data_IF_337813470206
#
_entry.id   IF_337813470206
#
_cell.length_a   1.000
_cell.length_b   1.000
_cell.length_c   1.000
_cell.angle_alpha   90.00
_cell.angle_beta   90.00
_cell.angle_gamma   90.00
#
_symmetry.space_group_name_H-M   'P 1'
#
loop_
_entity.id
_entity.type
_entity.pdbx_description
1 polymer ?
#
# COMPACT_ATOMS: atom_id res chain seq x y z
N UNK A 1 -22.92 3.08 44.03
CA UNK A 1 -22.03 1.97 43.41
C UNK A 1 -21.05 3.39 43.23
N UNK A 2 -20.30 2.85 43.64
CA UNK A 2 -18.95 4.00 43.30
C UNK A 2 -18.06 3.45 41.91
N UNK A 3 -18.61 4.00 40.79
CA UNK A 3 -17.85 3.56 39.54
C UNK A 3 -16.08 3.89 39.67
N UNK A 4 -15.26 2.85 39.28
CA UNK A 4 -14.12 2.69 38.83
C UNK A 4 -13.70 4.10 38.26
N UNK A 5 -12.68 4.34 38.34
CA UNK A 5 -12.48 6.01 37.35
C UNK A 5 -11.43 5.37 36.15
N UNK A 6 -11.95 4.87 35.04
CA UNK A 6 -11.52 4.30 33.93
C UNK A 6 -10.00 5.51 33.21
N UNK A 7 -9.45 4.76 33.35
CA UNK A 7 -8.21 5.96 32.27
C UNK A 7 -9.17 6.07 31.12
N UNK A 8 -8.73 7.90 30.65
CA UNK A 8 -9.42 7.93 29.28
C UNK A 8 -8.83 7.22 28.05
N UNK A 9 -7.38 6.66 28.51
CA UNK A 9 -7.00 5.13 27.34
C UNK A 9 -7.91 4.10 27.61
N UNK A 10 -8.67 3.57 28.12
CA UNK A 10 -9.53 2.54 28.46
C UNK A 10 -10.31 2.98 28.03
N UNK A 11 -11.15 4.00 27.98
CA UNK A 11 -12.17 4.50 27.58
C UNK A 11 -12.38 4.75 26.04
N UNK A 12 -11.31 5.18 25.28
CA UNK A 12 -10.94 5.32 24.26
C UNK A 12 -10.54 3.91 23.24
N UNK A 13 -10.38 3.23 23.97
CA UNK A 13 -9.97 1.68 23.38
C UNK A 13 -10.94 1.28 23.14
N UNK A 14 -12.16 0.92 24.75
CA UNK A 14 -13.56 0.94 24.48
C UNK A 14 -14.14 1.12 23.18
N UNK A 15 -14.47 2.32 22.97
CA UNK A 15 -15.08 2.83 21.94
C UNK A 15 -14.58 2.62 20.53
N UNK A 16 -13.29 2.55 20.40
CA UNK A 16 -12.60 2.02 19.07
C UNK A 16 -13.24 0.68 19.47
N UNK A 17 -13.32 0.12 20.13
CA UNK A 17 -13.24 -1.81 19.95
C UNK A 17 -14.93 -1.69 19.94
N UNK A 18 -15.79 -0.72 20.69
CA UNK A 18 -17.05 -0.68 19.87
C UNK A 18 -17.92 -0.54 18.34
N UNK A 19 -16.97 -0.04 17.73
CA UNK A 19 -16.77 0.47 16.23
C UNK A 19 -16.47 -0.95 15.14
N UNK A 20 -16.11 -1.92 16.31
CA UNK A 20 -16.07 -3.40 15.29
C UNK A 20 -17.17 -3.95 15.07
N UNK A 21 -17.03 -4.90 13.62
CA UNK A 21 -18.30 -5.81 13.38
C UNK A 21 -18.07 -7.15 14.59
N UNK A 22 -19.57 -7.88 14.28
CA UNK A 22 -19.61 -8.65 15.95
C UNK A 22 -18.74 -9.66 15.28
N UNK A 23 -18.33 -9.88 14.22
CA UNK A 23 -17.72 -11.04 14.23
C UNK A 23 -16.45 -11.05 14.51
N UNK A 24 -15.45 -9.64 14.23
CA UNK A 24 -14.53 -9.75 14.61
C UNK A 24 -14.44 -8.96 16.20
N UNK A 25 -14.89 -8.60 16.47
CA UNK A 25 -15.30 -8.18 18.33
C UNK A 25 -15.56 -9.56 18.76
N UNK A 26 -16.09 -10.75 18.35
CA UNK A 26 -16.17 -11.99 19.09
C UNK A 26 -15.13 -12.34 18.87
N UNK A 27 -13.92 -12.17 17.79
CA UNK A 27 -12.73 -13.10 17.80
C UNK A 27 -11.64 -12.34 18.83
N UNK A 28 -11.57 -10.87 18.59
CA UNK A 28 -11.06 -10.09 19.94
C UNK A 28 -11.63 -10.78 21.68
N UNK A 29 -12.25 -10.70 21.70
CA UNK A 29 -13.29 -11.55 22.96
C UNK A 29 -12.79 -13.14 23.43
N UNK A 30 -12.93 -13.79 22.08
CA UNK A 30 -12.28 -15.00 22.96
C UNK A 30 -10.47 -14.87 22.75
N UNK A 31 -9.80 -13.86 22.37
CA UNK A 31 -8.28 -13.68 22.16
C UNK A 31 -7.86 -14.50 20.99
N UNK A 32 -8.68 -14.63 20.31
CA UNK A 32 -8.06 -15.13 18.32
C UNK A 32 -7.56 -13.67 17.83
N UNK A 33 -7.73 -12.92 18.32
CA UNK A 33 -7.46 -11.48 17.72
C UNK A 33 -6.50 -10.28 18.39
N UNK A 34 -5.62 -9.37 18.23
CA UNK A 34 -4.83 -9.06 19.36
C UNK A 34 -5.61 -7.17 19.59
N UNK A 35 -5.84 -7.04 20.81
CA UNK A 35 -6.75 -6.54 21.08
C UNK A 35 -5.81 -4.91 20.63
N UNK A 36 -4.97 -4.60 20.71
CA UNK A 36 -4.00 -3.31 20.40
C UNK A 36 -4.23 -3.31 18.76
N UNK A 37 -4.43 -4.08 18.01
CA UNK A 37 -4.57 -4.06 16.44
C UNK A 37 -5.99 -3.88 16.07
N UNK A 38 -7.23 -4.40 16.88
CA UNK A 38 -8.68 -4.22 17.14
C UNK A 38 -9.09 -2.92 17.30
N UNK A 39 -8.46 -2.04 18.28
CA UNK A 39 -8.45 -0.91 18.68
C UNK A 39 -7.94 0.02 17.58
N UNK A 40 -6.65 0.39 16.86
CA UNK A 40 -6.33 0.81 15.40
C UNK A 40 -7.79 0.57 14.47
N UNK A 41 -8.11 -1.08 14.43
CA UNK A 41 -9.34 -1.38 13.35
C UNK A 41 -10.21 0.00 13.45
N UNK A 42 -10.86 -0.54 14.24
CA UNK A 42 -12.27 0.74 14.93
C UNK A 42 -11.85 1.61 14.90
N UNK A 43 -10.77 2.72 15.57
CA UNK A 43 -10.58 4.00 14.99
C UNK A 43 -10.34 3.94 13.68
N UNK A 44 -9.56 3.13 13.40
CA UNK A 44 -9.22 3.69 11.30
C UNK A 44 -10.31 3.62 10.60
N UNK A 45 -11.09 2.26 10.77
CA UNK A 45 -12.31 2.18 9.81
C UNK A 45 -13.62 1.43 10.35
N UNK A 46 -14.40 3.25 9.72
CA UNK A 46 -15.51 3.26 9.80
C UNK A 46 -16.66 2.46 9.41
N UNK A 47 -16.79 1.07 8.62
CA UNK A 47 -17.48 0.02 8.23
C UNK A 47 -17.12 -1.11 8.40
N UNK A 48 -18.12 -2.11 8.32
CA UNK A 48 -17.75 -3.31 8.69
C UNK A 48 -17.12 -4.29 7.58
N UNK A 49 -17.46 -3.77 6.42
CA UNK A 49 -16.66 -4.21 5.12
C UNK A 49 -15.01 -4.17 4.80
N UNK A 50 -15.04 -2.66 5.41
CA UNK A 50 -13.29 -2.40 5.73
C UNK A 50 -12.85 -2.96 6.89
N UNK A 51 -13.17 -3.62 7.79
CA UNK A 51 -12.65 -4.79 8.61
C UNK A 51 -12.45 -5.99 8.11
N UNK A 52 -13.67 -6.31 7.69
CA UNK A 52 -13.14 -7.97 6.87
C UNK A 52 -11.94 -7.96 5.48
N UNK A 53 -11.74 -6.64 5.12
CA UNK A 53 -11.13 -6.33 3.99
C UNK A 53 -9.52 -6.42 4.48
N UNK A 54 -9.22 -5.51 5.70
CA UNK A 54 -8.09 -5.10 6.70
C UNK A 54 -8.00 -6.76 7.42
N UNK A 55 -8.85 -7.46 7.70
CA UNK A 55 -8.39 -8.79 8.56
C UNK A 55 -7.72 -9.74 7.93
N UNK A 56 -8.53 -9.79 6.66
CA UNK A 56 -8.36 -10.57 5.31
C UNK A 56 -6.73 -10.25 4.37
N UNK A 57 -5.89 -8.75 4.57
CA UNK A 57 -4.69 -8.21 4.62
C UNK A 57 -3.85 -8.52 5.50
N UNK A 58 -3.96 -8.78 6.68
CA UNK A 58 -3.48 -9.10 7.77
C UNK A 58 -3.03 -10.50 7.95
N UNK A 59 -3.89 -11.24 7.52
CA UNK A 59 -3.66 -12.65 7.12
C UNK A 59 -3.22 -13.15 6.44
N UNK A 60 -3.00 -12.59 5.19
CA UNK A 60 -1.92 -12.42 4.20
C UNK A 60 -0.63 -11.96 3.90
N UNK A 61 -0.24 -11.01 4.95
CA UNK A 61 0.78 -10.80 5.28
C UNK A 61 1.32 -11.57 6.00
N UNK A 62 0.97 -11.80 7.33
CA UNK A 62 1.20 -13.03 8.20
C UNK A 62 1.22 -14.08 7.32
N UNK A 63 0.93 -14.69 6.54
CA UNK A 63 1.41 -16.40 5.81
C UNK A 63 2.23 -15.88 5.03
N UNK A 64 2.58 -14.17 4.24
CA UNK A 64 3.88 -14.31 3.92
C UNK A 64 5.20 -14.18 4.85
N UNK A 65 4.79 -14.29 5.95
CA UNK A 65 6.12 -14.14 6.85
C UNK A 65 6.15 -13.30 7.71
N UNK A 66 5.70 -11.99 7.10
CA UNK A 66 5.75 -10.06 7.12
C UNK A 66 5.32 -10.23 9.10
N UNK A 67 6.36 -9.59 9.67
CA UNK A 67 5.65 -8.77 10.87
C UNK A 67 4.69 -8.04 11.08
N UNK A 68 3.40 -8.28 11.52
CA UNK A 68 2.87 -7.27 11.61
C UNK A 68 2.56 -6.26 12.74
N UNK A 69 3.43 -5.37 12.93
CA UNK A 69 3.29 -4.08 14.21
C UNK A 69 1.91 -2.64 13.53
N UNK A 70 2.08 -2.66 14.93
CA UNK A 70 1.05 -1.46 14.90
C UNK A 70 1.01 -0.67 13.58
N UNK A 71 1.99 0.23 13.45
CA UNK A 71 2.52 0.43 12.14
C UNK A 71 2.26 -0.06 10.68
N UNK A 72 2.72 -1.12 10.41
CA UNK A 72 1.93 -2.04 9.28
C UNK A 72 0.37 -2.05 9.51
N UNK A 73 -0.52 -2.27 10.55
CA UNK A 73 -1.76 -2.12 10.98
C UNK A 73 -2.52 -0.77 10.32
N UNK A 74 -1.84 0.32 10.96
CA UNK A 74 -2.01 1.90 10.71
C UNK A 74 -2.14 1.74 9.03
N UNK A 75 -1.11 1.43 8.60
CA UNK A 75 -0.83 1.77 6.98
C UNK A 75 -1.84 0.79 6.36
N UNK A 76 -2.13 -0.44 6.44
CA UNK A 76 -3.22 -1.02 5.84
C UNK A 76 -4.67 -0.47 6.40
N UNK A 77 -5.00 0.16 7.35
CA UNK A 77 -6.29 1.11 7.47
C UNK A 77 -6.51 2.08 6.53
N UNK A 78 -5.60 2.62 6.67
CA UNK A 78 -5.35 3.86 5.89
C UNK A 78 -5.81 3.45 4.51
N UNK A 79 -5.37 2.63 4.35
CA UNK A 79 -5.05 2.21 2.42
C UNK A 79 -6.43 1.38 2.52
N UNK A 80 -7.49 0.87 3.25
CA UNK A 80 -8.55 0.30 3.27
C UNK A 80 -9.60 1.12 2.81
N UNK A 81 -9.33 2.66 3.94
CA UNK A 81 -9.86 3.71 4.12
C UNK A 81 -10.04 4.57 2.85
N UNK A 82 -8.93 4.46 2.22
CA UNK A 82 -8.83 5.62 0.96
C UNK A 82 -9.05 5.06 0.12
N UNK A 83 -9.40 3.42 -0.05
CA UNK A 83 -9.87 2.99 -1.39
C UNK A 83 -11.66 3.46 -1.38
N UNK A 84 -11.48 4.12 -2.87
CA UNK A 84 -13.08 4.81 -3.19
C UNK A 84 -13.69 3.64 -3.24
N UNK A 85 -14.92 4.05 -2.28
CA UNK A 85 -16.23 3.35 -2.15
C UNK A 85 -17.25 3.79 -3.10
N UNK A 86 -17.17 2.96 -4.35
CA UNK A 86 -18.07 3.17 -5.74
C UNK A 86 -19.38 3.17 -5.16
N UNK A 87 -19.97 3.76 -5.89
CA UNK A 87 -21.66 3.91 -5.15
C UNK A 87 -22.27 2.71 -6.74
N UNK A 88 -23.74 2.19 -5.84
CA UNK A 88 -23.84 0.62 -6.00
C UNK A 88 -24.20 0.88 -7.46
N UNK A 89 -24.46 1.60 -8.17
CA UNK A 89 -24.93 1.37 -9.75
C UNK A 89 -23.71 1.00 -10.56
N UNK A 90 -22.74 0.80 -10.20
CA UNK A 90 -21.61 -0.11 -11.38
C UNK A 90 -21.08 -1.22 -10.95
N UNK A 91 -21.63 -1.40 -9.96
CA UNK A 91 -21.17 -2.75 -9.00
C UNK A 91 -21.98 -4.31 -9.65
N UNK A 92 -23.49 -3.95 -10.24
CA UNK A 92 -23.89 -5.06 -10.95
C UNK A 92 -23.59 -5.56 -11.89
N UNK A 93 -22.59 -4.86 -12.59
CA UNK A 93 -21.67 -5.45 -14.10
C UNK A 93 -21.06 -6.19 -13.91
N UNK A 94 -19.87 -6.22 -12.73
CA UNK A 94 -18.84 -7.28 -12.49
C UNK A 94 -18.49 -7.70 -11.24
N UNK A 95 -19.14 -8.21 -10.75
CA UNK A 95 -19.28 -9.43 -9.59
C UNK A 95 -19.94 -8.16 -7.94
N UNK A 96 -20.04 -9.11 -6.98
CA UNK A 96 -20.21 -8.70 -5.64
C UNK A 96 -19.38 -7.58 -5.05
N UNK A 97 -20.09 -6.74 -4.35
CA UNK A 97 -19.25 -5.66 -3.27
C UNK A 97 -18.25 -5.87 -3.33
N UNK A 98 -17.69 -7.57 -2.61
CA UNK A 98 -16.69 -8.30 -1.77
C UNK A 98 -15.16 -8.40 -2.58
N UNK A 99 -15.54 -8.60 -4.48
CA UNK A 99 -14.28 -8.46 -5.40
C UNK A 99 -13.95 -7.27 -5.60
N UNK A 100 -14.77 -6.23 -5.42
CA UNK A 100 -14.32 -5.33 -6.16
C UNK A 100 -13.31 -4.15 -4.81
N UNK A 101 -14.14 -4.24 -3.50
CA UNK A 101 -13.13 -3.92 -2.31
C UNK A 101 -12.44 -4.76 -2.32
N UNK A 102 -12.17 -6.16 -2.99
CA UNK A 102 -10.75 -6.56 -3.04
C UNK A 102 -9.80 -6.37 -3.94
N UNK A 103 -10.40 -6.16 -5.18
CA UNK A 103 -9.38 -4.73 -6.38
C UNK A 103 -8.76 -3.95 -5.87
N UNK A 104 -9.75 -3.03 -4.97
CA UNK A 104 -9.44 -1.82 -4.47
C UNK A 104 -8.05 -1.72 -3.51
N UNK A 105 -8.15 -2.71 -2.73
CA UNK A 105 -7.13 -2.99 -1.57
C UNK A 105 -5.82 -3.56 -2.64
N UNK A 106 -6.01 -4.38 -3.00
CA UNK A 106 -4.82 -4.86 -4.11
C UNK A 106 -3.89 -4.12 -4.90
N UNK A 107 -4.98 -2.68 -5.50
CA UNK A 107 -4.54 -2.30 -6.30
C UNK A 107 -4.02 -1.33 -4.75
N UNK A 108 -4.64 -0.44 -4.08
CA UNK A 108 -3.42 0.51 -2.69
C UNK A 108 -2.22 0.05 -2.49
N UNK A 109 -1.98 -1.72 -1.98
CA UNK A 109 -1.11 -1.95 -1.83
C UNK A 109 0.44 -2.51 -2.97
N UNK A 110 -0.42 -2.32 -4.69
CA UNK A 110 0.51 -2.20 -5.65
C UNK A 110 1.01 -0.79 -5.74
N UNK A 111 0.24 0.01 -5.34
CA UNK A 111 0.52 1.46 -5.94
C UNK A 111 1.60 2.11 -4.30
N UNK A 112 1.13 1.50 -3.06
CA UNK A 112 2.55 1.44 -2.20
C UNK A 112 4.03 0.70 -2.52
N UNK A 113 3.58 -0.42 -2.49
CA UNK A 113 4.96 -1.09 -3.22
C UNK A 113 5.84 -0.70 -4.30
N UNK A 114 4.97 0.43 -5.40
CA UNK A 114 5.83 0.70 -6.36
C UNK A 114 6.27 1.87 -6.30
N UNK A 115 5.53 2.94 -5.17
CA UNK A 115 6.19 4.57 -4.34
C UNK A 115 7.23 3.80 -3.51
N UNK A 116 7.22 2.60 -2.66
CA UNK A 116 8.83 2.64 -1.90
C UNK A 116 9.45 2.09 -2.58
N UNK A 117 9.22 1.33 -3.44
CA UNK A 117 10.26 1.22 -4.44
C UNK A 117 11.20 2.74 -4.97
N UNK A 118 10.57 3.17 -5.61
CA UNK A 118 10.94 4.19 -6.06
C UNK A 118 11.89 5.07 -5.23
N UNK A 119 11.11 5.53 -3.95
CA UNK A 119 11.44 6.07 -2.99
C UNK A 119 12.92 5.97 -2.75
N UNK A 120 12.83 4.01 -2.12
CA UNK A 120 13.86 3.53 -1.93
C UNK A 120 15.20 3.38 -3.06
N UNK A 121 15.05 3.21 -4.15
CA UNK A 121 16.10 3.80 -4.97
C UNK A 121 15.97 4.97 -5.10
N UNK A 122 15.48 5.99 -5.26
CA UNK A 122 15.92 7.04 -5.14
C UNK A 122 16.83 7.54 -3.79
N UNK A 123 16.67 7.39 -2.77
CA UNK A 123 17.35 7.70 -1.41
C UNK A 123 18.70 6.66 -1.71
N UNK A 124 18.79 5.59 -2.51
CA UNK A 124 19.86 4.61 -2.13
C UNK A 124 20.67 5.08 -3.33
N UNK A 125 20.40 5.34 -4.42
CA UNK A 125 21.82 5.90 -5.73
C UNK A 125 21.72 7.46 -4.82
N UNK A 126 21.07 7.88 -4.34
CA UNK A 126 21.32 9.59 -4.50
C UNK A 126 22.28 9.50 -2.70
N UNK A 127 22.35 8.40 -2.09
CA UNK A 127 23.55 8.47 -1.36
C UNK A 127 24.24 7.99 -1.92
N UNK A 128 25.19 7.23 -2.95
CA UNK A 128 26.05 7.16 -3.60
C UNK A 128 26.43 7.49 -3.94
N UNK A 129 25.92 8.64 -4.78
CA UNK A 129 26.02 9.72 -5.53
C UNK A 129 26.47 10.79 -4.46
N UNK A 130 26.06 11.11 -3.72
CA UNK A 130 26.62 12.05 -2.54
C UNK A 130 28.22 11.43 -2.25
N UNK A 131 28.05 10.27 -1.55
CA UNK A 131 29.02 9.67 -0.74
C UNK A 131 30.66 8.98 -1.44
N UNK A 132 30.26 8.95 -2.82
CA UNK A 132 31.26 8.10 -3.75
C UNK A 132 31.84 7.04 -3.48
N UNK A 133 31.08 6.52 -2.49
CA UNK A 133 31.38 4.89 -2.24
C UNK A 133 30.38 4.27 -2.82
N UNK A 134 31.01 3.97 -4.07
CA UNK A 134 31.01 3.00 -4.83
C UNK A 134 30.98 1.80 -4.82
N UNK A 135 31.61 1.16 -3.52
CA UNK A 135 32.04 0.01 -3.04
C UNK A 135 30.98 -1.05 -2.48
N UNK A 136 29.56 0.12 -1.87
CA UNK A 136 28.58 -1.28 -1.22
C UNK A 136 27.63 -1.78 -2.57
N UNK A 137 27.41 -1.07 -3.46
CA UNK A 137 26.87 -1.28 -4.74
C UNK A 137 27.28 -2.91 -5.58
N UNK A 138 28.47 -2.64 -5.25
CA UNK A 138 29.54 -4.07 -5.94
C UNK A 138 29.11 -5.43 -5.05
N UNK A 139 28.01 -5.55 -3.81
CA UNK A 139 28.01 -6.36 -3.49
C UNK A 139 26.95 -7.53 -4.86
N UNK A 140 26.51 -6.90 -5.94
CA UNK A 140 25.48 -7.20 -6.86
C UNK A 140 26.84 -7.73 -8.13
N UNK A 141 27.90 -7.55 -8.47
CA UNK A 141 28.93 -7.82 -9.63
C UNK A 141 28.59 -6.68 -10.27
N UNK A 142 27.84 -5.70 -10.65
CA UNK A 142 28.22 -4.63 -11.50
C UNK A 142 28.35 -3.34 -10.27
N UNK A 143 29.98 -2.50 -10.79
CA UNK A 143 30.03 -0.96 -10.25
C UNK A 143 29.17 0.02 -11.10
N UNK A 144 28.71 0.16 -10.10
CA UNK A 144 27.82 1.62 -10.75
C UNK A 144 28.48 2.84 -10.10
N UNK A 145 28.69 3.80 -11.58
CA UNK A 145 29.16 4.96 -11.35
C UNK A 145 29.41 6.04 -10.30
N UNK A 146 29.40 7.22 -10.05
CA UNK A 146 28.84 8.07 -9.22
C UNK A 146 27.68 8.71 -10.37
N UNK A 147 28.01 9.02 -11.29
CA UNK A 147 27.20 9.84 -12.31
C UNK A 147 26.18 9.10 -12.45
N UNK A 148 26.15 7.51 -13.01
CA UNK A 148 24.82 7.05 -13.35
C UNK A 148 24.10 6.37 -12.12
N UNK A 149 24.91 6.73 -10.61
CA UNK A 149 24.01 6.49 -9.79
C UNK A 149 22.95 7.77 -9.57
N UNK A 150 23.65 9.23 -9.84
CA UNK A 150 23.28 10.53 -9.66
C UNK A 150 21.79 10.77 -10.46
N UNK A 151 22.21 9.72 -11.89
CA UNK A 151 21.07 10.09 -13.16
C UNK A 151 19.57 9.09 -12.46
N UNK A 152 20.24 8.15 -11.98
CA UNK A 152 19.06 6.85 -11.44
C UNK A 152 18.57 7.33 -10.10
N UNK A 153 18.94 7.87 -9.39
CA UNK A 153 18.26 8.78 -8.06
C UNK A 153 17.73 9.87 -8.75
N UNK A 154 17.89 10.70 -9.76
CA UNK A 154 16.78 11.74 -10.36
C UNK A 154 16.47 11.29 -10.55
N UNK A 155 16.01 10.12 -11.81
CA UNK A 155 15.17 9.29 -12.58
C UNK A 155 13.93 8.86 -11.78
N UNK A 156 14.52 8.12 -10.43
CA UNK A 156 13.34 7.53 -9.55
C UNK A 156 12.52 9.18 -8.89
N UNK A 157 13.58 9.73 -8.61
CA UNK A 157 13.04 11.31 -7.78
C UNK A 157 11.28 11.53 -9.02
N UNK A 158 11.91 12.34 -10.14
CA UNK A 158 10.59 12.50 -11.01
C UNK A 158 10.06 11.33 -11.42
N UNK A 159 10.44 10.07 -11.51
CA UNK A 159 9.01 9.05 -11.56
C UNK A 159 8.41 9.27 -10.42
N UNK A 160 8.72 9.38 -9.14
CA UNK A 160 7.81 9.60 -8.09
C UNK A 160 7.09 10.28 -7.33
N UNK A 161 7.68 11.78 -7.97
CA UNK A 161 6.45 12.87 -8.37
C UNK A 161 5.44 12.57 -9.29
N UNK A 162 5.69 12.45 -10.50
CA UNK A 162 4.91 11.92 -11.46
C UNK A 162 4.13 11.07 -11.27
N UNK A 163 4.32 9.42 -10.33
CA UNK A 163 3.31 8.30 -10.03
C UNK A 163 2.56 9.08 -8.72
N UNK A 164 3.16 10.04 -7.89
CA UNK A 164 2.03 10.24 -6.48
C UNK A 164 1.38 11.23 -7.52
N UNK A 165 1.49 11.92 -8.64
CA UNK A 165 0.47 12.77 -9.07
C UNK A 165 -0.74 12.48 -9.87
N UNK A 166 -0.23 11.25 -10.34
CA UNK A 166 -1.21 10.41 -11.80
C UNK A 166 -1.53 9.32 -11.23
N UNK A 167 -1.20 8.32 -10.22
CA UNK A 167 -1.55 7.51 -10.20
C UNK A 167 -3.22 7.12 -9.68
N UNK A 168 -4.03 8.26 -9.33
CA UNK A 168 -5.35 8.78 -9.49
C UNK A 168 -5.74 8.89 -10.37
N UNK A 169 -5.22 9.86 -11.71
CA UNK A 169 -5.94 10.24 -12.89
C UNK A 169 -6.07 9.27 -13.11
N UNK A 170 -7.22 9.68 -14.63
CA UNK A 170 -7.55 9.12 -15.94
C UNK A 170 -6.94 9.20 -16.99
N UNK A 171 -5.37 8.64 -16.73
CA UNK A 171 -4.14 8.89 -17.43
C UNK A 171 -3.62 7.53 -17.53
N UNK A 172 -2.40 7.32 -18.62
CA UNK A 172 -1.78 6.27 -18.55
C UNK A 172 -1.47 5.34 -17.63
N UNK A 173 -0.28 5.92 -16.69
CA UNK A 173 -0.15 5.69 -15.05
C UNK A 173 -1.55 4.86 -14.72
N UNK A 174 -2.28 5.16 -14.44
CA UNK A 174 -3.40 5.07 -13.67
C UNK A 174 -4.27 3.39 -14.46
N UNK A 175 -4.05 3.33 -16.30
CA UNK A 175 -4.41 2.15 -16.77
C UNK A 175 -3.70 1.49 -16.53
N UNK A 176 -2.33 1.54 -16.58
CA UNK A 176 -0.98 0.36 -16.02
C UNK A 176 -1.45 -0.25 -14.55
N UNK A 177 -1.37 0.90 -13.52
CA UNK A 177 -2.06 0.41 -12.28
C UNK A 177 -2.87 -0.58 -11.88
N UNK A 178 -4.36 -0.29 -13.11
CA UNK A 178 -5.21 -0.78 -13.03
C UNK A 178 -5.42 -2.52 -13.99
N UNK A 179 -4.42 -2.32 -15.00
CA UNK A 179 -4.18 -3.46 -15.49
C UNK A 179 -3.21 -4.84 -14.43
N UNK A 180 -2.44 -3.99 -14.41
CA UNK A 180 -1.64 -4.51 -12.90
C UNK A 180 -2.52 -5.04 -11.68
N UNK A 181 -3.48 -4.60 -11.26
CA UNK A 181 -4.15 -5.03 -10.26
C UNK A 181 -4.86 -5.97 -10.77
N UNK A 182 -5.69 -5.84 -11.78
CA UNK A 182 -6.51 -7.21 -12.78
C UNK A 182 -5.33 -8.49 -12.72
N UNK A 183 -4.35 -8.29 -13.06
CA UNK A 183 -3.46 -9.45 -13.27
C UNK A 183 -3.26 -10.22 -12.10
N UNK A 184 -3.01 -9.19 -11.15
CA UNK A 184 -2.46 -10.12 -9.84
C UNK A 184 -3.96 -10.41 -9.18
N UNK A 185 -5.22 -10.26 -9.42
CA UNK A 185 -6.43 -10.57 -9.36
C UNK A 185 -6.68 -12.11 -9.82
N UNK A 186 -6.54 -11.70 -11.02
CA UNK A 186 -6.61 -12.82 -11.82
C UNK A 186 -5.53 -14.36 -11.23
N UNK A 187 -4.40 -13.86 -10.48
CA UNK A 187 -3.59 -14.75 -10.07
C UNK A 187 -2.04 -15.35 -10.66
N UNK A 188 -1.71 -13.83 -11.53
CA UNK A 188 -0.51 -13.91 -11.59
C UNK A 188 0.37 -13.66 -10.80
N UNK A 189 1.72 -14.17 -11.01
CA UNK A 189 2.53 -14.04 -9.48
C UNK A 189 2.50 -12.39 -9.35
N UNK A 190 3.00 -12.07 -8.46
CA UNK A 190 2.41 -10.57 -7.55
C UNK A 190 3.63 -9.81 -8.06
N UNK A 191 4.84 -10.64 -7.52
CA UNK A 191 6.09 -10.26 -7.95
C UNK A 191 6.90 -9.93 -9.12
N UNK A 192 6.02 -10.74 -10.31
CA UNK A 192 6.28 -10.62 -11.76
C UNK A 192 6.13 -9.36 -12.22
N UNK A 193 4.32 -9.20 -11.86
CA UNK A 193 3.75 -8.03 -12.33
C UNK A 193 3.74 -6.59 -11.88
N UNK A 194 4.04 -6.61 -10.30
CA UNK A 194 5.02 -5.47 -9.99
C UNK A 194 6.34 -5.49 -10.58
N UNK A 195 7.30 -6.13 -10.93
CA UNK A 195 8.41 -5.35 -11.94
C UNK A 195 8.06 -5.64 -13.17
N UNK A 196 6.92 -5.92 -13.87
CA UNK A 196 6.52 -5.29 -15.03
C UNK A 196 5.93 -4.00 -15.27
N UNK A 197 4.93 -3.90 -13.96
CA UNK A 197 4.63 -2.32 -13.38
C UNK A 197 5.20 -1.46 -13.70
N UNK A 198 6.95 -1.87 -13.15
CA UNK A 198 7.52 -0.71 -12.42
C UNK A 198 8.16 -0.47 -13.93
N UNK A 199 8.60 -1.58 -14.57
CA UNK A 199 9.74 -0.84 -15.79
C UNK A 199 8.80 -0.20 -16.65
N UNK A 200 7.20 -0.03 -16.92
CA UNK A 200 6.14 0.06 -17.90
C UNK A 200 5.93 1.64 -17.27
N UNK A 201 6.27 1.65 -15.92
CA UNK A 201 5.74 3.10 -15.49
C UNK A 201 7.37 3.98 -15.75
N UNK A 202 8.45 3.66 -15.62
CA UNK A 202 9.80 4.26 -15.85
C UNK A 202 9.42 5.08 -17.37
N UNK A 203 9.56 3.74 -18.25
CA UNK A 203 9.34 4.36 -19.89
C UNK A 203 7.62 5.35 -20.12
N UNK A 204 6.78 5.07 -19.26
CA UNK A 204 5.76 6.38 -19.06
C UNK A 204 5.90 7.19 -18.55
N UNK A 205 6.90 7.23 -17.55
CA UNK A 205 7.15 8.47 -17.09
C UNK A 205 8.48 9.85 -17.96
N UNK A 206 8.91 9.06 -18.76
CA UNK A 206 10.32 9.48 -19.85
C UNK A 206 9.08 10.06 -20.57
N UNK A 207 8.15 9.32 -21.35
CA UNK A 207 7.50 9.92 -22.38
C UNK A 207 6.76 11.37 -21.83
N UNK A 208 6.09 11.35 -20.59
CA UNK A 208 5.34 12.58 -20.32
C UNK A 208 6.68 13.57 -19.93
N UNK A 209 7.39 13.35 -18.78
CA UNK A 209 8.53 14.19 -18.87
C UNK A 209 9.18 14.59 -20.35
N UNK A 210 9.76 13.98 -21.33
CA UNK A 210 10.48 14.20 -22.17
C UNK A 210 9.48 14.89 -22.84
N UNK A 211 8.13 14.99 -23.17
CA UNK A 211 7.19 15.23 -23.98
C UNK A 211 6.46 16.82 -23.71
N UNK A 212 6.97 17.57 -22.66
CA UNK A 212 6.86 18.49 -22.40
C UNK A 212 8.18 19.58 -22.49
N UNK A 213 8.54 18.83 -23.69
CA UNK A 213 10.03 20.23 -24.16
C UNK A 213 9.87 20.33 -25.87
N UNK A 214 8.57 20.54 -26.43
CA UNK A 214 8.10 20.38 -28.03
C UNK A 214 7.35 22.11 -28.04
#
# INVERSE_FOLDING_TARGET
>A
AQGVPLSEKVASDGLALSHLNPSLFGMVSRGEFPVDRAVIIGERVPDAAGHYALVKLLEEQQRRGKRLTADTVRELAEMVQSAPSRTTSELTLFGTEESTRSLAVERAQLVATVRNRLAHEQRLFGTVGRTGTAQELARGGNVIDVATSQQIATQAGEALVVFDRLKNSSGPISALINTATTRIAGGENAQKVTNDLYSQLLTEVRTVVGGGQS
#
